data_IF_155948948286
#
_entry.id   IF_155948948286
#
_cell.length_a   1.000
_cell.length_b   1.000
_cell.length_c   1.000
_cell.angle_alpha   90.00
_cell.angle_beta   90.00
_cell.angle_gamma   90.00
#
_symmetry.space_group_name_H-M   'P 1'
#
loop_
_entity.id
_entity.type
_entity.pdbx_description
1 polymer ?
#
# COMPACT_ATOMS: atom_id res chain seq x y z
N UNK A 1 12.74 -1.55 -14.03
CA UNK A 1 11.63 -1.45 -14.27
C UNK A 1 11.12 -0.71 -13.36
N UNK A 2 10.02 -0.09 -13.25
CA UNK A 2 8.90 0.07 -11.83
C UNK A 2 7.44 -0.42 -12.12
N UNK A 3 7.04 -1.35 -11.49
CA UNK A 3 5.90 -1.66 -11.29
C UNK A 3 4.77 -0.93 -10.24
N UNK A 4 3.85 -0.02 -11.03
CA UNK A 4 3.16 0.61 -9.95
C UNK A 4 1.77 1.00 -10.48
N UNK A 5 0.93 1.79 -9.80
CA UNK A 5 -0.25 2.34 -10.50
C UNK A 5 0.10 3.02 -11.90
N UNK A 6 -0.83 2.34 -12.90
CA UNK A 6 -1.41 3.09 -14.64
C UNK A 6 -0.91 4.92 -14.28
N UNK A 7 -1.66 5.47 -13.72
CA UNK A 7 -1.49 6.98 -13.01
C UNK A 7 0.02 7.59 -13.06
N UNK A 8 1.19 6.36 -12.86
CA UNK A 8 2.61 6.91 -13.07
C UNK A 8 3.30 6.41 -14.31
N UNK A 9 2.48 6.08 -14.98
CA UNK A 9 3.17 5.43 -16.43
C UNK A 9 4.29 6.79 -17.44
N UNK A 10 3.01 7.72 -17.33
CA UNK A 10 3.89 9.39 -18.17
C UNK A 10 5.25 9.48 -17.09
N UNK A 11 5.42 9.44 -15.99
CA UNK A 11 6.08 10.18 -15.28
C UNK A 11 7.51 9.00 -15.26
N UNK A 12 7.10 7.56 -14.71
CA UNK A 12 7.86 6.86 -15.27
C UNK A 12 8.53 6.32 -16.61
N UNK A 13 7.76 6.43 -17.55
CA UNK A 13 8.49 6.34 -19.29
C UNK A 13 8.98 7.62 -19.60
N UNK A 14 8.65 8.61 -19.12
CA UNK A 14 9.36 10.22 -19.48
C UNK A 14 11.03 10.05 -18.53
N UNK A 15 11.35 9.12 -17.67
CA UNK A 15 12.41 8.92 -17.42
C UNK A 15 13.21 8.31 -18.02
N UNK A 16 12.44 7.48 -19.11
CA UNK A 16 13.28 5.98 -19.78
C UNK A 16 13.42 5.11 -18.90
N UNK A 17 12.41 4.78 -18.12
CA UNK A 17 11.99 3.44 -17.30
C UNK A 17 10.87 2.41 -17.89
N UNK A 18 10.86 1.07 -17.75
CA UNK A 18 10.40 0.85 -18.46
C UNK A 18 9.54 -0.09 -16.58
N UNK A 19 7.94 0.78 -17.63
CA UNK A 19 6.90 0.61 -16.70
C UNK A 19 5.83 -0.76 -16.64
N UNK A 20 5.18 -1.14 -15.41
CA UNK A 20 4.59 -2.57 -15.31
C UNK A 20 3.35 -1.32 -14.34
N UNK A 21 2.20 -1.60 -14.87
CA UNK A 21 0.81 -1.62 -13.96
C UNK A 21 0.40 -2.47 -13.14
N UNK A 22 0.49 -1.85 -12.01
CA UNK A 22 -0.38 -2.60 -10.44
C UNK A 22 -1.02 -2.25 -9.89
N UNK A 23 -2.37 -2.68 -10.11
CA UNK A 23 -3.63 -2.65 -9.30
C UNK A 23 -3.32 -2.04 -7.74
N UNK A 24 -4.28 -1.40 -7.09
CA UNK A 24 -4.91 -0.77 -7.53
C UNK A 24 -4.61 1.12 -8.78
N UNK A 25 -5.42 1.49 -9.32
CA UNK A 25 -5.29 2.71 -9.94
C UNK A 25 -6.07 3.98 -9.05
N UNK A 26 -6.96 3.54 -8.44
CA UNK A 26 -7.59 4.61 -7.59
C UNK A 26 -7.24 5.02 -6.42
N UNK A 27 -7.39 6.26 -6.61
CA UNK A 27 -7.57 7.24 -5.61
C UNK A 27 -8.65 6.87 -4.59
N UNK A 28 -8.86 7.07 -3.24
CA UNK A 28 -10.46 7.42 -2.76
C UNK A 28 -11.16 8.43 -3.54
N UNK A 29 -12.26 8.01 -4.55
CA UNK A 29 -13.16 8.72 -4.88
C UNK A 29 -13.58 9.41 -3.58
N UNK A 30 -13.06 11.03 -3.88
CA UNK A 30 -13.95 11.35 -2.58
C UNK A 30 -15.28 12.03 -2.70
N UNK A 31 -15.84 11.99 -4.34
CA UNK A 31 -17.33 12.29 -4.12
C UNK A 31 -17.69 11.23 -3.91
N UNK A 32 -17.57 10.40 -3.88
CA UNK A 32 -18.02 8.39 -3.68
C UNK A 32 -17.96 8.56 -1.96
N UNK A 33 -16.98 8.61 -1.85
CA UNK A 33 -16.38 7.64 -0.78
C UNK A 33 -16.08 9.21 0.51
N UNK A 34 -16.18 10.20 0.14
CA UNK A 34 -15.98 11.07 1.08
C UNK A 34 -16.74 11.24 2.35
N UNK A 35 -17.66 10.89 2.25
CA UNK A 35 -18.55 10.80 3.88
C UNK A 35 -17.56 10.17 4.74
N UNK A 36 -17.74 8.45 4.09
CA UNK A 36 -17.28 7.17 4.48
C UNK A 36 -15.89 7.18 4.82
N UNK A 37 -14.89 8.04 4.52
CA UNK A 37 -13.59 8.33 4.58
C UNK A 37 -13.71 9.55 5.81
N UNK A 38 -14.07 10.30 5.16
CA UNK A 38 -14.62 11.66 7.04
C UNK A 38 -14.84 10.90 8.12
N UNK A 39 -16.32 10.12 8.08
CA UNK A 39 -16.26 9.30 9.30
C UNK A 39 -15.32 8.13 10.11
N UNK A 40 -14.71 7.37 9.28
CA UNK A 40 -13.45 6.70 9.46
C UNK A 40 -12.35 7.31 10.31
N UNK A 41 -12.08 8.66 9.01
CA UNK A 41 -10.87 9.57 9.86
C UNK A 41 -11.51 9.71 11.44
N UNK A 42 -12.52 10.59 11.52
CA UNK A 42 -13.02 10.95 13.01
C UNK A 42 -12.86 9.66 13.88
N UNK A 43 -12.77 8.78 13.64
CA UNK A 43 -12.96 7.92 14.19
C UNK A 43 -11.95 7.37 14.81
N UNK A 44 -10.50 7.70 14.48
CA UNK A 44 -9.57 7.05 14.37
C UNK A 44 -8.74 6.06 13.33
N UNK A 45 -9.97 5.47 12.52
CA UNK A 45 -9.57 4.26 11.47
C UNK A 45 -9.29 4.61 10.04
N UNK A 46 -8.99 5.72 9.95
CA UNK A 46 -8.13 5.68 8.88
C UNK A 46 -7.66 4.77 8.13
N UNK A 47 -6.88 4.53 8.65
CA UNK A 47 -5.57 3.11 8.04
C UNK A 47 -6.70 1.82 7.92
N UNK A 48 -7.41 1.62 8.99
CA UNK A 48 -8.73 0.72 8.33
C UNK A 48 -8.89 0.82 7.02
N UNK A 49 -9.48 2.04 6.58
CA UNK A 49 -10.33 2.85 5.31
C UNK A 49 -9.04 2.58 4.49
N UNK A 50 -7.46 2.77 4.35
CA UNK A 50 -6.69 2.57 3.19
C UNK A 50 -6.50 1.05 3.19
N UNK A 51 -6.51 0.53 3.91
CA UNK A 51 -5.80 -0.86 4.15
C UNK A 51 -7.26 -1.97 3.70
N UNK A 52 -8.29 -1.96 4.29
CA UNK A 52 -9.59 -3.29 4.30
C UNK A 52 -10.32 -2.51 2.85
N UNK A 53 -10.62 -1.05 2.69
CA UNK A 53 -11.37 -0.66 1.52
C UNK A 53 -10.61 -0.46 0.56
N UNK A 54 -9.10 0.43 0.65
CA UNK A 54 -8.62 0.73 -0.71
C UNK A 54 -7.70 -0.53 -1.03
N UNK A 55 -7.25 -1.28 -0.56
CA UNK A 55 -6.10 -2.07 -0.91
C UNK A 55 -6.22 -3.39 -1.24
N UNK A 56 -6.97 -3.77 -0.10
CA UNK A 56 -7.01 -5.58 0.10
C UNK A 56 -8.64 -5.76 -1.09
N UNK A 57 -9.41 -5.04 -1.44
CA UNK A 57 -10.36 -5.89 -2.57
C UNK A 57 -9.75 -5.64 -3.59
N UNK A 58 -8.37 -5.17 -3.91
CA UNK A 58 -7.34 -5.23 -5.36
C UNK A 58 -5.97 -6.48 -4.67
N UNK A 59 -6.17 -6.79 -3.77
CA UNK A 59 -4.99 -7.79 -3.36
C UNK A 59 -4.58 -9.14 -4.61
N UNK A 60 -5.53 -9.63 -4.89
CA UNK A 60 -6.05 -10.60 -5.90
C UNK A 60 -4.90 -10.32 -7.08
N UNK A 61 -5.75 -8.83 -7.77
CA UNK A 61 -5.08 -8.17 -8.70
C UNK A 61 -4.06 -7.63 -8.84
N UNK A 62 -3.60 -7.30 -7.62
CA UNK A 62 -2.26 -6.16 -7.63
C UNK A 62 -1.21 -7.88 -7.64
N UNK A 63 -1.71 -9.06 -6.77
CA UNK A 63 -0.29 -10.37 -6.90
C UNK A 63 -0.48 -10.91 -8.11
N UNK A 64 -1.25 -10.79 -8.98
CA UNK A 64 -1.52 -11.25 -10.66
C UNK A 64 -0.38 -10.25 -11.72
N UNK A 65 -0.40 -8.89 -10.95
CA UNK A 65 0.20 -8.15 -11.87
C UNK A 65 1.63 -7.73 -11.40
N UNK A 66 1.93 -8.19 -10.12
CA UNK A 66 3.36 -7.84 -9.71
C UNK A 66 3.96 -9.58 -9.79
N UNK A 67 3.41 -10.52 -10.21
CA UNK A 67 3.80 -11.56 -10.66
C UNK A 67 4.34 -12.34 -11.82
N UNK A 68 3.37 -11.31 -12.92
CA UNK A 68 3.77 -10.86 -14.66
C UNK A 68 5.10 -9.92 -14.75
N UNK A 69 4.95 -8.93 -13.52
CA UNK A 69 5.92 -7.86 -13.55
C UNK A 69 7.37 -8.04 -13.33
N UNK A 70 7.31 -9.35 -12.39
CA UNK A 70 8.86 -9.86 -11.46
C UNK A 70 9.29 -10.99 -12.25
N UNK A 71 8.84 -11.33 -13.00
CA UNK A 71 9.32 -12.76 -14.13
C UNK A 71 10.73 -12.39 -14.33
N UNK A 72 11.65 -13.23 -14.21
CA UNK A 72 12.87 -12.96 -14.29
C UNK A 72 13.84 -12.11 -13.84
N UNK A 73 12.98 -11.14 -12.48
CA UNK A 73 13.83 -10.16 -11.62
C UNK A 73 14.86 -11.30 -10.74
N UNK A 74 16.10 -10.25 -9.97
CA UNK A 74 17.24 -11.09 -9.54
C UNK A 74 16.52 -10.36 -8.07
N UNK A 75 15.77 -9.57 -7.93
CA UNK A 75 15.65 -9.20 -6.42
C UNK A 75 14.26 -8.58 -6.76
N UNK A 76 13.05 -8.37 -5.70
CA UNK A 76 11.89 -7.38 -5.55
C UNK A 76 12.22 -6.72 -4.47
N UNK A 77 12.07 -5.34 -5.03
CA UNK A 77 12.22 -4.27 -3.74
C UNK A 77 10.20 -3.38 -3.65
N UNK A 78 9.62 -3.60 -2.12
CA UNK A 78 8.24 -2.51 -2.61
C UNK A 78 8.49 -1.99 -1.46
N UNK A 79 7.46 -0.97 -1.97
CA UNK A 79 6.39 0.02 -0.57
C UNK A 79 5.84 -1.07 0.50
N UNK A 80 6.02 -0.84 1.40
CA UNK A 80 4.90 -1.74 2.82
C UNK A 80 3.65 -1.89 2.47
N UNK A 81 3.06 -0.70 1.69
CA UNK A 81 2.03 -0.81 1.14
C UNK A 81 1.32 -1.78 0.34
N UNK A 82 2.91 -2.46 -0.50
CA UNK A 82 2.81 -3.36 -1.27
C UNK A 82 2.38 -5.34 -0.77
N UNK A 83 1.22 -5.16 -0.40
CA UNK A 83 1.06 -6.66 0.51
C UNK A 83 1.09 -8.28 -0.41
N UNK A 84 0.94 -7.79 -1.42
CA UNK A 84 1.51 -9.11 -2.32
C UNK A 84 2.73 -9.41 -2.65
N UNK A 85 3.36 -8.38 -2.36
CA UNK A 85 5.11 -8.07 -2.48
C UNK A 85 5.63 -9.61 -2.01
N UNK A 86 6.06 -9.49 -0.69
CA UNK A 86 6.56 -10.73 0.18
C UNK A 86 6.01 -11.77 -0.58
N UNK A 87 4.48 -12.51 -0.52
CA UNK A 87 4.23 -13.74 -1.48
C UNK A 87 4.29 -14.22 -2.84
N UNK A 88 5.12 -13.04 -3.99
CA UNK A 88 5.49 -12.85 -5.28
C UNK A 88 6.93 -13.47 -5.06
N UNK A 89 7.43 -12.56 -4.32
CA UNK A 89 9.08 -13.30 -4.00
C UNK A 89 9.09 -14.56 -3.61
N UNK A 90 8.31 -14.79 -2.33
CA UNK A 90 8.43 -16.27 -1.71
C UNK A 90 8.58 -17.30 -3.49
N UNK A 91 7.18 -16.98 -3.69
CA UNK A 91 6.40 -17.92 -4.75
C UNK A 91 7.67 -18.16 -5.90
N UNK A 92 8.68 -17.14 -6.45
CA UNK A 92 9.36 -17.20 -7.71
C UNK A 92 10.51 -17.21 -6.95
N UNK A 93 11.30 -17.36 -5.56
CA UNK A 93 12.47 -18.04 -5.16
C UNK A 93 13.39 -17.00 -5.04
N UNK A 94 13.21 -15.40 -5.01
CA UNK A 94 14.04 -14.57 -5.56
C UNK A 94 13.97 -13.45 -3.80
N UNK A 95 15.16 -13.04 -3.38
CA UNK A 95 15.39 -11.74 -2.72
C UNK A 95 14.11 -10.64 -2.47
N UNK A 96 14.09 -10.38 -1.31
CA UNK A 96 12.75 -9.32 -1.28
C UNK A 96 13.34 -8.28 -0.03
N UNK A 97 13.26 -7.01 -0.59
CA UNK A 97 13.31 -6.07 0.18
C UNK A 97 11.81 -5.25 0.49
N UNK A 98 11.70 -4.51 1.99
CA UNK A 98 10.64 -3.35 2.37
C UNK A 98 11.24 -2.51 2.38
N UNK A 99 11.25 -1.22 1.57
CA UNK A 99 11.39 -0.40 1.69
C UNK A 99 10.57 1.16 2.40
N UNK A 100 10.62 1.29 3.59
CA UNK A 100 10.10 2.80 3.88
C UNK A 100 10.69 4.14 3.44
N UNK A 101 9.84 5.01 2.90
CA UNK A 101 10.03 6.47 2.51
C UNK A 101 10.24 7.01 3.40
N UNK A 102 8.94 7.16 4.47
CA UNK A 102 9.14 8.18 5.38
C UNK A 102 9.31 7.60 6.54
N UNK A 103 9.70 9.11 7.66
CA UNK A 103 9.89 8.27 9.16
C UNK A 103 8.99 7.93 9.59
N UNK A 104 7.58 8.61 9.30
CA UNK A 104 7.06 8.77 10.10
C UNK A 104 5.92 7.32 10.08
N UNK A 105 6.35 6.62 9.43
CA UNK A 105 5.98 5.02 8.79
C UNK A 105 6.65 4.11 10.18
N UNK A 106 7.37 4.55 10.78
CA UNK A 106 8.48 4.36 11.62
C UNK A 106 7.51 4.39 13.10
N UNK A 107 6.92 3.77 13.28
CA UNK A 107 5.76 4.38 14.81
C UNK A 107 6.87 3.63 15.67
N UNK A 108 7.30 4.40 16.67
CA UNK A 108 7.59 3.95 18.00
C UNK A 108 6.59 3.18 18.92
N UNK A 109 6.92 2.89 20.26
CA UNK A 109 5.73 2.65 21.49
C UNK A 109 5.41 3.95 21.67
N UNK A 110 6.36 4.95 21.73
CA UNK A 110 5.06 6.76 21.78
C UNK A 110 4.87 6.99 20.83
N UNK A 111 5.12 7.01 19.82
CA UNK A 111 4.22 7.07 18.77
C UNK A 111 2.66 6.61 18.87
N UNK A 112 2.90 5.56 19.43
CA UNK A 112 1.28 4.93 19.10
C UNK A 112 -0.02 5.70 20.24
N UNK A 113 0.83 6.12 21.62
CA UNK A 113 -0.08 6.74 22.55
C UNK A 113 -0.64 7.96 22.47
N UNK A 114 -0.66 8.84 21.15
CA UNK A 114 -1.17 9.94 20.53
C UNK A 114 -2.52 9.14 19.90
N UNK A 115 -2.53 8.54 19.25
CA UNK A 115 -3.27 7.60 18.31
C UNK A 115 -4.18 6.78 19.03
N UNK A 116 -4.16 6.55 20.33
CA UNK A 116 -4.90 5.62 21.35
C UNK A 116 -5.84 6.48 22.43
N UNK A 117 -5.41 7.56 22.30
CA UNK A 117 -6.01 8.45 22.85
C UNK A 117 -7.24 9.52 22.76
N UNK A 118 -8.62 8.57 21.65
CA UNK A 118 -9.31 9.05 21.67
C UNK A 118 -10.67 7.73 21.96
N UNK A 119 -10.69 8.09 23.75
CA UNK A 119 -11.96 8.24 24.68
C UNK A 119 -12.69 6.77 24.61
N UNK A 120 -12.04 5.74 25.02
CA UNK A 120 -12.77 4.99 26.25
C UNK A 120 -12.02 3.89 26.63
N UNK A 121 -11.52 3.72 27.34
CA UNK A 121 -10.80 2.38 28.13
C UNK A 121 -12.12 1.79 29.67
N UNK A 122 -13.09 1.06 29.06
CA UNK A 122 -14.15 1.04 30.51
C UNK A 122 -12.64 0.08 31.65
N UNK A 123 -13.14 0.63 33.03
CA UNK A 123 -12.15 0.20 34.09
C UNK A 123 -12.76 -1.62 34.02
N UNK A 124 -11.12 -2.10 34.14
CA UNK A 124 -11.34 -3.68 34.62
C UNK A 124 -11.78 -3.53 35.88
#
# INVERSE_FOLDING_TARGET
>A
MIATSERYRQQVEAQGIEFYPVRPDSLPNFERDGEFLSLMVSQGRAIEYVVCYMLMPHLRASYTDLMAASTGADLLITHPLTFAGSLVAEKIGIPWVSCILSPYSFLSAYDLQSYLWSGNIPPL
#
